data_IF_253198639453
#
_entry.id   IF_253198639453
#
_cell.length_a   1.000
_cell.length_b   1.000
_cell.length_c   1.000
_cell.angle_alpha   90.00
_cell.angle_beta   90.00
_cell.angle_gamma   90.00
#
_symmetry.space_group_name_H-M   'P 1'
#
loop_
_entity.id
_entity.type
_entity.pdbx_description
1 polymer ?
#
# COMPACT_ATOMS: atom_id res chain seq x y z
N UNK A 1 52.78 0.14 -20.48
CA UNK A 1 51.52 1.25 -20.89
C UNK A 1 50.32 0.44 -21.14
N UNK A 2 49.24 0.77 -20.23
CA UNK A 2 48.12 1.57 -20.10
C UNK A 2 47.35 0.81 -18.94
N UNK A 3 47.52 0.86 -17.81
CA UNK A 3 46.61 0.94 -16.97
C UNK A 3 45.59 1.79 -16.46
N UNK A 4 44.40 1.99 -16.87
CA UNK A 4 43.37 2.64 -16.42
C UNK A 4 42.23 2.88 -16.56
N UNK A 5 41.13 2.03 -16.26
CA UNK A 5 39.36 2.65 -16.49
C UNK A 5 38.95 1.26 -15.27
N UNK A 6 39.36 1.65 -14.07
CA UNK A 6 38.13 0.42 -13.56
C UNK A 6 38.17 1.09 -11.70
N UNK A 7 37.93 2.63 -11.80
CA UNK A 7 37.78 2.96 -10.56
C UNK A 7 36.08 3.87 -9.99
N UNK A 8 35.66 4.23 -11.62
CA UNK A 8 34.32 4.75 -11.92
C UNK A 8 33.45 4.37 -11.28
N UNK A 9 33.48 2.25 -11.86
CA UNK A 9 32.10 1.83 -11.50
C UNK A 9 31.78 1.07 -9.86
N UNK A 10 33.04 1.31 -9.39
CA UNK A 10 33.13 0.90 -7.64
C UNK A 10 32.67 1.50 -6.93
N UNK A 11 32.90 3.11 -7.25
CA UNK A 11 32.43 4.21 -6.41
C UNK A 11 30.98 4.17 -6.45
N UNK A 12 30.45 4.33 -7.41
CA UNK A 12 28.76 4.28 -7.80
C UNK A 12 28.69 3.29 -6.79
N UNK A 13 28.81 2.06 -7.12
CA UNK A 13 27.89 0.98 -6.35
C UNK A 13 28.41 0.84 -4.67
N UNK A 14 29.06 1.69 -4.09
CA UNK A 14 29.53 1.78 -2.80
C UNK A 14 28.33 3.01 -2.27
N UNK A 15 28.32 3.95 -2.98
CA UNK A 15 27.12 4.97 -2.80
C UNK A 15 26.13 4.50 -2.65
N UNK A 16 25.15 3.43 -3.78
CA UNK A 16 24.66 2.61 -4.20
C UNK A 16 23.95 1.36 -2.77
N UNK A 17 25.06 1.13 -2.40
CA UNK A 17 25.28 0.09 -0.93
C UNK A 17 24.96 1.08 0.01
N UNK A 18 25.87 2.03 -0.01
CA UNK A 18 25.36 3.25 1.35
C UNK A 18 24.23 3.36 1.60
N UNK A 19 23.58 3.52 0.20
CA UNK A 19 22.15 4.32 0.52
C UNK A 19 21.30 2.78 0.52
N UNK A 20 21.67 1.81 -0.02
CA UNK A 20 20.60 0.57 0.73
C UNK A 20 20.91 0.26 1.71
N UNK A 21 21.78 0.72 2.64
CA UNK A 21 22.08 0.36 4.25
C UNK A 21 21.36 0.85 5.15
N UNK A 22 20.84 1.97 5.09
CA UNK A 22 19.83 2.63 5.60
C UNK A 22 18.52 2.96 5.22
N UNK A 23 17.65 2.18 5.31
CA UNK A 23 16.39 1.57 5.64
C UNK A 23 15.38 2.76 5.47
N UNK A 24 15.44 3.81 4.61
CA UNK A 24 14.69 5.53 4.81
C UNK A 24 16.05 6.08 3.71
N UNK A 25 15.40 6.44 2.56
CA UNK A 25 16.06 7.54 1.68
C UNK A 25 15.73 8.67 2.74
N UNK A 26 16.63 8.99 3.50
CA UNK A 26 16.88 10.32 4.40
C UNK A 26 17.10 11.03 3.13
N UNK A 27 16.12 11.57 2.52
CA UNK A 27 16.51 12.85 1.68
C UNK A 27 16.64 14.35 2.59
N UNK A 28 17.70 14.56 2.56
CA UNK A 28 18.03 16.19 3.41
C UNK A 28 16.90 17.12 2.95
N UNK A 29 16.44 17.58 3.60
CA UNK A 29 15.70 18.83 3.57
C UNK A 29 15.18 19.69 2.35
N UNK A 30 14.69 19.07 1.42
CA UNK A 30 14.14 19.84 0.62
C UNK A 30 12.77 19.04 0.22
N UNK A 31 11.50 19.33 0.29
CA UNK A 31 9.98 18.67 -0.06
C UNK A 31 10.31 18.07 -1.09
N UNK A 32 10.58 16.89 -1.41
CA UNK A 32 10.35 16.09 -2.72
C UNK A 32 9.18 16.47 -3.18
N UNK A 33 9.12 16.98 -4.21
CA UNK A 33 7.23 17.08 -4.64
C UNK A 33 6.56 15.78 -5.23
N UNK A 34 5.31 15.86 -4.28
CA UNK A 34 4.67 14.21 -4.31
C UNK A 34 4.47 14.11 -5.91
N UNK A 35 5.29 14.40 -7.12
CA UNK A 35 5.56 13.92 -8.21
C UNK A 35 6.52 13.27 -8.45
N UNK A 36 8.11 13.57 -7.98
CA UNK A 36 9.39 12.66 -7.71
C UNK A 36 8.76 11.49 -7.05
N UNK A 37 8.07 11.87 -6.17
CA UNK A 37 7.65 10.07 -5.09
C UNK A 37 6.61 9.17 -5.88
N UNK A 38 5.62 10.06 -6.68
CA UNK A 38 5.40 9.39 -7.21
C UNK A 38 5.78 8.55 -8.49
N UNK A 39 6.64 9.07 -9.47
CA UNK A 39 7.92 8.55 -10.14
C UNK A 39 8.32 7.25 -9.18
N UNK A 40 9.28 7.00 -8.32
CA UNK A 40 9.62 6.18 -7.63
C UNK A 40 8.58 5.48 -7.33
N UNK A 41 7.64 5.55 -6.81
CA UNK A 41 6.36 4.53 -6.69
C UNK A 41 6.14 3.84 -7.94
N UNK A 42 6.22 4.19 -8.92
CA UNK A 42 5.59 3.67 -10.22
C UNK A 42 6.36 3.06 -10.86
N UNK A 43 7.88 3.16 -10.30
CA UNK A 43 9.17 2.32 -11.10
C UNK A 43 8.92 1.13 -10.13
N UNK A 44 8.78 1.75 -8.76
CA UNK A 44 8.76 0.50 -7.96
C UNK A 44 7.53 -0.64 -8.04
N UNK A 45 6.43 -0.23 -8.60
CA UNK A 45 5.06 -1.09 -9.01
C UNK A 45 5.27 -1.89 -9.88
N UNK A 46 5.58 -0.79 -11.11
CA UNK A 46 6.31 -2.07 -12.42
C UNK A 46 7.04 -2.96 -12.31
N UNK A 47 8.30 -3.03 -11.53
CA UNK A 47 9.43 -3.87 -10.94
C UNK A 47 8.88 -4.59 -10.09
N UNK A 48 7.58 -4.83 -9.12
CA UNK A 48 7.22 -5.80 -8.20
C UNK A 48 5.68 -6.17 -9.09
N UNK A 49 5.42 -6.00 -10.40
CA UNK A 49 4.33 -6.45 -11.29
C UNK A 49 5.22 -7.31 -12.27
N UNK A 50 6.15 -7.00 -12.85
CA UNK A 50 6.93 -8.06 -13.19
C UNK A 50 7.76 -9.30 -12.49
N UNK A 51 7.61 -9.07 -11.06
CA UNK A 51 7.93 -10.05 -10.95
C UNK A 51 7.22 -10.93 -10.36
N UNK A 52 5.95 -10.47 -9.89
CA UNK A 52 4.41 -11.61 -9.85
C UNK A 52 3.97 -11.79 -11.10
N UNK A 53 4.41 -11.38 -11.95
CA UNK A 53 4.28 -11.96 -13.72
C UNK A 53 4.81 -12.92 -13.96
N UNK A 54 6.20 -13.19 -13.31
CA UNK A 54 7.55 -14.16 -13.73
C UNK A 54 6.33 -15.50 -12.30
N UNK A 55 6.73 -15.27 -11.61
CA UNK A 55 6.11 -15.99 -10.49
C UNK A 55 4.67 -16.52 -10.84
N UNK A 56 3.62 -15.83 -11.11
CA UNK A 56 2.71 -16.72 -11.56
C UNK A 56 3.05 -17.67 -12.61
N UNK A 57 3.79 -17.24 -13.97
CA UNK A 57 4.09 -18.19 -14.96
C UNK A 57 5.00 -20.04 -14.55
N UNK A 58 5.73 -19.32 -13.10
CA UNK A 58 6.80 -20.26 -12.88
C UNK A 58 5.80 -20.88 -11.72
N UNK A 59 4.52 -20.92 -11.57
CA UNK A 59 3.66 -21.28 -10.46
C UNK A 59 2.87 -22.42 -11.49
N UNK A 60 1.95 -22.05 -12.77
CA UNK A 60 1.50 -22.67 -13.29
C UNK A 60 2.16 -23.58 -14.34
N UNK A 61 3.28 -23.43 -14.30
CA UNK A 61 4.74 -24.61 -14.74
C UNK A 61 4.49 -25.35 -13.88
N UNK A 62 5.07 -25.51 -12.38
CA UNK A 62 5.17 -26.45 -11.38
C UNK A 62 3.71 -27.07 -11.67
N UNK A 63 2.65 -26.20 -11.65
CA UNK A 63 1.39 -27.19 -11.36
C UNK A 63 0.89 -28.28 -12.65
N UNK A 64 1.47 -27.49 -13.46
CA UNK A 64 1.44 -28.45 -15.13
C UNK A 64 2.35 -30.02 -14.54
N UNK A 65 3.58 -29.89 -13.90
CA UNK A 65 4.70 -30.75 -13.61
C UNK A 65 3.84 -31.75 -12.55
N UNK A 66 3.62 -31.22 -11.69
CA UNK A 66 2.82 -31.96 -10.78
C UNK A 66 1.79 -32.60 -10.90
N UNK A 67 0.99 -32.03 -12.13
CA UNK A 67 -0.21 -32.95 -12.74
C UNK A 67 0.05 -34.14 -13.21
N UNK A 68 0.96 -33.87 -14.62
CA UNK A 68 2.24 -34.74 -15.29
C UNK A 68 2.82 -35.73 -14.38
N UNK A 69 3.34 -35.75 -13.49
CA UNK A 69 3.68 -36.56 -12.59
C UNK A 69 2.75 -37.70 -11.83
N UNK A 70 1.36 -36.63 -11.40
CA UNK A 70 0.66 -37.66 -10.74
C UNK A 70 -0.02 -38.56 -11.87
N UNK A 71 -0.51 -38.06 -12.64
CA UNK A 71 -1.11 -38.80 -14.14
C UNK A 71 -0.03 -40.07 -14.64
N UNK A 72 1.14 -40.18 -14.63
CA UNK A 72 1.98 -40.75 -15.46
C UNK A 72 2.32 -41.98 -13.96
N UNK A 73 2.34 -41.95 -12.79
CA UNK A 73 2.42 -42.30 -11.30
C UNK A 73 1.01 -43.33 -10.73
N UNK A 74 -0.06 -42.97 -11.23
CA UNK A 74 -0.75 -42.93 -10.50
C UNK A 74 -1.27 -44.39 -10.29
N UNK A 75 -0.99 -45.52 -10.75
CA UNK A 75 -1.10 -46.74 -10.74
C UNK A 75 -0.41 -47.05 -9.72
N UNK A 76 1.17 -46.77 -9.33
CA UNK A 76 2.00 -47.24 -8.28
C UNK A 76 1.38 -46.46 -7.03
N UNK A 77 1.19 -45.18 -7.26
CA UNK A 77 0.43 -44.50 -5.66
C UNK A 77 -0.38 -45.37 -5.40
N UNK A 78 -1.54 -45.47 -5.79
CA UNK A 78 -2.78 -45.69 -5.47
C UNK A 78 -2.49 -47.56 -4.62
N UNK A 79 -0.90 -47.77 -5.08
CA UNK A 79 -0.53 -49.28 -4.16
C UNK A 79 0.00 -48.87 -3.20
N UNK A 80 0.11 -47.71 -2.27
CA UNK A 80 1.31 -47.32 -1.16
C UNK A 80 0.86 -46.01 -0.71
N UNK A 81 -1.27 -45.77 -0.92
CA UNK A 81 -1.86 -44.66 -0.30
C UNK A 81 -1.06 -43.08 -0.09
N UNK A 82 -0.34 -43.17 0.72
CA UNK A 82 0.83 -42.04 1.65
C UNK A 82 1.35 -41.00 0.74
N UNK A 83 1.53 -41.79 -0.67
CA UNK A 83 2.29 -40.55 -1.58
C UNK A 83 1.18 -39.69 -2.02
N UNK A 84 0.37 -40.57 -2.44
CA UNK A 84 -1.11 -39.70 -3.33
C UNK A 84 -1.30 -38.59 -2.45
N UNK A 85 -1.86 -38.71 -1.09
CA UNK A 85 -2.19 -37.36 0.32
C UNK A 85 -1.22 -36.55 0.14
N UNK A 86 0.45 -36.70 -0.09
CA UNK A 86 1.37 -36.20 -0.38
C UNK A 86 1.73 -34.93 -0.79
N UNK A 87 1.29 -36.05 -2.67
CA UNK A 87 1.35 -35.12 -3.59
C UNK A 87 0.15 -33.99 -4.23
N UNK A 88 -1.19 -34.56 -3.86
CA UNK A 88 -2.17 -33.62 -3.64
C UNK A 88 -1.96 -32.61 -3.08
N UNK A 89 -2.03 -32.80 -1.52
CA UNK A 89 -0.94 -31.81 -0.19
C UNK A 89 -0.13 -30.84 -1.15
N UNK A 90 0.41 -31.21 -1.54
CA UNK A 90 1.63 -29.95 -2.29
C UNK A 90 1.06 -29.74 -3.62
N UNK A 91 0.54 -30.41 -4.71
CA UNK A 91 -0.24 -29.49 -5.39
C UNK A 91 -1.62 -28.61 -4.90
N UNK A 92 -1.98 -28.80 -3.79
CA UNK A 92 -3.01 -27.35 -3.28
C UNK A 92 -2.45 -26.50 -2.47
N UNK A 93 -1.36 -26.66 -2.12
CA UNK A 93 -0.43 -25.60 -1.74
C UNK A 93 0.14 -24.85 -2.70
N UNK A 94 0.76 -25.24 -3.92
CA UNK A 94 0.93 -24.96 -5.44
C UNK A 94 0.38 -23.84 -5.63
N UNK A 95 -1.22 -24.66 -5.81
CA UNK A 95 -2.36 -23.87 -6.69
C UNK A 95 -3.05 -22.67 -5.59
N UNK A 96 -2.75 -23.06 -4.56
CA UNK A 96 -2.91 -21.79 -3.91
C UNK A 96 -2.03 -20.43 -3.77
N UNK A 97 -0.87 -20.90 -3.61
CA UNK A 97 0.35 -19.52 -3.56
C UNK A 97 0.28 -18.84 -5.00
N UNK A 98 0.04 -19.74 -6.37
CA UNK A 98 -0.41 -19.19 -7.14
C UNK A 98 -1.52 -18.26 -7.46
N UNK A 99 -2.71 -18.26 -7.12
CA UNK A 99 -3.33 -17.53 -6.66
C UNK A 99 -3.71 -16.30 -6.26
N UNK A 100 -2.85 -16.67 -4.58
CA UNK A 100 -2.23 -15.19 -4.24
C UNK A 100 -1.37 -14.24 -5.23
N UNK A 101 -0.84 -14.89 -6.50
CA UNK A 101 0.12 -13.88 -6.82
C UNK A 101 -0.81 -13.59 -7.86
N UNK A 102 -2.01 -14.18 -8.35
CA UNK A 102 -2.77 -13.20 -9.49
C UNK A 102 -4.02 -11.93 -8.46
N UNK A 103 -4.08 -12.71 -7.38
CA UNK A 103 -4.64 -11.63 -6.60
C UNK A 103 -3.54 -10.30 -6.09
N UNK A 104 -2.06 -10.64 -5.74
CA UNK A 104 -1.37 -9.22 -5.61
C UNK A 104 -1.07 -8.57 -6.65
N UNK A 105 -1.30 -9.61 -8.54
CA UNK A 105 -1.13 -8.59 -9.58
C UNK A 105 -2.30 -7.70 -9.76
N UNK A 106 -3.62 -8.64 -9.84
CA UNK A 106 -4.60 -7.78 -9.70
C UNK A 106 -4.54 -5.82 -9.00
N UNK A 107 -4.10 -6.24 -7.80
CA UNK A 107 -3.76 -5.18 -6.51
C UNK A 107 -3.04 -4.11 -6.96
N UNK A 108 -2.14 -4.62 -7.56
CA UNK A 108 -0.46 -3.79 -8.29
C UNK A 108 -1.33 -3.28 -9.73
N UNK A 109 -1.67 -3.94 -10.43
CA UNK A 109 -2.51 -3.16 -11.24
C UNK A 109 -3.49 -2.22 -11.34
N UNK A 110 -3.89 -2.40 -10.03
CA UNK A 110 -5.49 -1.15 -9.77
C UNK A 110 -4.34 -0.54 -9.09
N UNK A 111 -3.73 -0.28 -8.09
CA UNK A 111 -2.31 0.44 -7.58
C UNK A 111 -1.77 1.50 -9.02
N UNK A 112 -1.38 0.94 -10.14
CA UNK A 112 -0.90 1.61 -11.26
C UNK A 112 -1.47 2.77 -11.55
N UNK A 113 -2.76 2.60 -11.76
CA UNK A 113 -3.98 3.87 -11.42
C UNK A 113 -3.69 5.04 -10.63
N UNK A 114 -3.40 5.01 -9.22
CA UNK A 114 -3.01 5.75 -8.24
C UNK A 114 -2.86 5.03 -6.93
N UNK A 115 -1.73 5.14 -7.09
CA UNK A 115 -0.66 4.68 -6.01
C UNK A 115 -0.93 4.76 -4.97
N UNK A 116 -1.37 6.22 -4.71
CA UNK A 116 -1.48 6.57 -3.08
C UNK A 116 -2.66 8.16 -3.22
N UNK A 117 -2.96 8.09 -2.21
CA UNK A 117 -4.07 9.48 -2.01
C UNK A 117 -3.93 10.65 -0.86
N UNK A 118 -2.96 10.06 -0.27
CA UNK A 118 -2.91 10.69 0.91
C UNK A 118 -1.52 10.72 1.74
N UNK A 119 -0.97 11.73 2.13
CA UNK A 119 0.36 11.61 3.33
C UNK A 119 -0.17 12.45 4.28
N UNK A 120 0.20 12.37 5.82
CA UNK A 120 0.86 12.11 6.86
C UNK A 120 2.09 12.31 7.33
N UNK A 121 2.61 13.32 7.72
CA UNK A 121 3.78 13.70 7.85
C UNK A 121 3.98 13.59 9.64
N UNK A 122 4.06 12.70 10.58
CA UNK A 122 4.34 12.39 12.04
C UNK A 122 4.83 12.54 12.93
N UNK A 123 5.43 13.32 13.38
CA UNK A 123 6.74 13.42 14.31
C UNK A 123 6.44 12.68 15.75
N UNK A 124 6.85 11.47 15.79
CA UNK A 124 6.90 10.89 17.65
C UNK A 124 7.26 11.52 18.38
N UNK A 125 6.64 11.42 19.51
CA UNK A 125 7.12 12.28 20.74
C UNK A 125 8.75 11.92 20.99
N UNK A 126 9.90 12.86 21.16
CA UNK A 126 11.27 12.80 21.19
C UNK A 126 12.17 12.44 19.75
N UNK A 127 11.70 12.49 18.73
CA UNK A 127 12.13 12.97 17.26
C UNK A 127 12.09 14.03 16.44
N UNK A 128 13.41 14.16 16.08
CA UNK A 128 13.83 15.65 15.51
C UNK A 128 12.79 15.77 14.41
N UNK A 129 12.48 14.95 13.74
CA UNK A 129 12.13 14.78 11.70
C UNK A 129 11.05 13.94 11.98
N UNK A 130 9.67 14.68 11.17
CA UNK A 130 8.82 13.58 11.06
C UNK A 130 9.06 12.59 10.17
N UNK A 131 8.35 11.63 10.20
CA UNK A 131 8.13 10.53 9.28
C UNK A 131 6.84 10.49 8.44
N UNK A 132 7.28 10.18 7.29
CA UNK A 132 6.16 10.65 6.25
C UNK A 132 5.47 9.06 5.48
N UNK A 133 4.22 9.23 5.93
CA UNK A 133 3.35 8.24 5.86
C UNK A 133 2.64 8.14 4.59
N UNK A 134 2.79 7.71 3.40
CA UNK A 134 2.02 8.27 2.14
C UNK A 134 0.79 6.53 2.35
N UNK A 135 -0.39 6.84 1.90
CA UNK A 135 -1.47 6.18 2.43
C UNK A 135 -2.44 5.87 0.90
N UNK A 136 -2.38 4.76 0.72
CA UNK A 136 -3.40 4.45 -0.45
C UNK A 136 -3.99 2.98 -0.32
N UNK A 137 -4.15 2.27 -1.59
CA UNK A 137 -5.51 1.59 -1.78
C UNK A 137 -4.69 -0.20 -1.02
N UNK A 138 -2.96 -0.04 -1.23
CA UNK A 138 -2.91 -0.96 -0.49
C UNK A 138 -1.40 -0.82 -0.01
N UNK A 139 -0.62 -1.87 0.55
CA UNK A 139 0.76 -1.78 1.01
C UNK A 139 1.45 -2.10 -0.16
N UNK A 140 2.50 -1.56 -0.40
CA UNK A 140 3.54 -1.60 -1.68
C UNK A 140 5.06 -1.38 -0.81
N UNK A 141 5.64 -2.38 -0.99
CA UNK A 141 7.29 -2.31 -0.64
C UNK A 141 8.38 -2.31 -1.77
N UNK A 142 9.24 -2.38 -1.37
CA UNK A 142 10.29 -2.35 -2.18
C UNK A 142 10.39 -3.94 -2.46
N UNK A 143 10.64 -4.63 -1.68
CA UNK A 143 11.28 -5.64 -1.09
C UNK A 143 10.24 -6.68 -0.26
N UNK A 144 9.85 -7.57 -0.43
CA UNK A 144 9.51 -8.19 0.43
C UNK A 144 9.78 -8.11 2.19
N UNK A 145 8.62 -8.15 3.11
CA UNK A 145 9.22 -7.68 4.44
C UNK A 145 9.52 -6.29 4.83
N UNK A 146 9.77 -5.20 3.35
CA UNK A 146 10.68 -4.36 3.93
C UNK A 146 9.63 -3.17 4.27
N UNK A 147 10.23 -2.26 4.56
CA UNK A 147 8.89 -0.65 5.35
C UNK A 147 7.89 -0.34 3.69
N UNK A 148 6.77 0.02 3.94
CA UNK A 148 6.09 0.04 3.21
C UNK A 148 6.36 1.51 2.49
N UNK A 149 6.56 1.52 1.24
CA UNK A 149 6.38 2.98 0.81
C UNK A 149 4.86 3.61 0.41
N UNK A 150 4.46 2.42 -0.16
CA UNK A 150 2.77 3.26 0.67
C UNK A 150 2.19 2.47 1.65
N UNK A 151 1.21 3.08 2.26
CA UNK A 151 0.52 2.15 3.21
C UNK A 151 -1.00 2.15 2.93
N UNK A 152 -1.67 0.64 3.09
CA UNK A 152 -3.13 0.36 3.12
C UNK A 152 -3.94 1.09 4.35
N UNK A 153 -4.84 1.90 3.19
CA UNK A 153 -5.75 3.16 4.08
C UNK A 153 -6.27 2.34 5.03
N UNK A 154 -6.59 0.99 5.66
CA UNK A 154 -6.74 -0.19 6.71
C UNK A 154 -5.36 0.00 7.89
N UNK A 155 -4.41 0.02 7.42
CA UNK A 155 -3.63 -0.01 8.24
C UNK A 155 -3.40 1.16 9.67
N UNK A 156 -3.28 0.44 11.00
CA UNK A 156 -3.42 1.56 11.80
C UNK A 156 -3.25 3.08 11.74
N UNK A 157 -1.53 2.91 11.66
CA UNK A 157 -0.98 4.41 11.09
C UNK A 157 -1.91 5.00 10.36
N UNK A 158 -2.67 4.51 9.36
CA UNK A 158 -3.50 5.56 8.49
C UNK A 158 -4.49 6.01 9.23
N UNK A 159 -5.24 5.77 9.96
CA UNK A 159 -5.82 6.38 11.44
C UNK A 159 -5.71 8.00 10.94
N UNK A 160 -4.13 8.18 11.53
CA UNK A 160 -3.95 9.57 11.52
C UNK A 160 -4.50 10.18 10.64
N UNK A 161 -4.63 9.81 9.18
CA UNK A 161 -4.79 10.56 7.95
C UNK A 161 -6.64 10.92 8.06
N UNK A 162 -7.14 10.05 8.80
CA UNK A 162 -9.08 10.07 8.71
C UNK A 162 -9.14 10.60 9.63
N UNK A 163 -8.61 10.25 11.35
CA UNK A 163 -9.62 10.80 12.77
C UNK A 163 -8.78 12.28 13.38
N UNK A 164 -7.50 12.92 13.02
CA UNK A 164 -6.56 14.05 13.50
C UNK A 164 -6.61 14.71 12.24
N UNK A 165 -6.87 15.79 12.78
CA UNK A 165 -6.20 17.29 12.20
C UNK A 165 -4.85 17.44 12.10
N UNK A 166 -4.24 18.67 12.14
CA UNK A 166 -2.69 18.97 12.37
C UNK A 166 -2.77 19.13 13.93
N UNK A 167 -1.40 18.59 14.64
CA UNK A 167 -1.29 18.93 16.01
C UNK A 167 -0.73 17.28 16.49
N UNK A 168 -1.48 17.58 17.83
CA UNK A 168 -1.39 16.09 18.87
C UNK A 168 -1.82 15.14 18.03
N UNK A 169 -1.71 13.59 18.19
CA UNK A 169 -2.18 12.39 17.54
C UNK A 169 -1.47 11.32 18.43
N UNK A 170 -2.31 9.79 18.08
CA UNK A 170 -1.66 8.99 18.52
C UNK A 170 -2.36 7.78 17.42
N UNK A 171 -1.76 6.80 17.13
CA UNK A 171 -2.76 5.44 16.87
C UNK A 171 -1.76 4.00 17.70
N UNK A 172 -2.55 2.70 17.57
CA UNK A 172 -2.94 1.94 18.04
C UNK A 172 -2.20 0.79 16.83
N UNK A 173 -1.25 0.16 17.46
CA UNK A 173 -0.78 -0.84 16.79
C UNK A 173 -0.22 -1.95 17.60
N UNK A 174 -0.61 -3.11 16.81
CA UNK A 174 0.34 -4.22 17.64
C UNK A 174 1.30 -4.38 18.74
N UNK A 175 2.62 -3.62 18.59
CA UNK A 175 3.30 -3.22 19.06
C UNK A 175 3.22 -2.00 20.39
N UNK A 176 2.14 -1.27 20.49
CA UNK A 176 1.75 -0.71 21.23
C UNK A 176 0.86 0.75 20.89
N UNK A 177 0.61 2.10 21.40
CA UNK A 177 0.22 3.11 20.98
C UNK A 177 1.71 3.64 21.15
N UNK A 178 1.33 4.64 20.12
CA UNK A 178 2.56 5.59 19.42
C UNK A 178 1.94 7.06 19.38
N UNK A 179 2.22 8.07 19.99
CA UNK A 179 2.17 9.41 20.54
C UNK A 179 2.94 10.81 19.98
N UNK A 180 3.07 11.68 19.77
CA UNK A 180 3.31 12.44 18.50
C UNK A 180 2.70 13.71 18.12
N UNK A 181 2.88 14.45 17.03
CA UNK A 181 2.17 15.50 16.40
C UNK A 181 2.15 15.19 14.74
N UNK A 182 1.27 15.50 14.28
CA UNK A 182 0.84 15.36 12.70
C UNK A 182 1.04 17.13 12.46
N UNK A 183 2.56 16.99 11.78
CA UNK A 183 2.86 18.72 11.02
C UNK A 183 2.28 18.74 9.94
N UNK A 184 2.11 18.03 9.24
CA UNK A 184 1.68 18.26 8.01
C UNK A 184 0.40 16.89 7.18
N UNK A 185 -0.07 17.18 6.40
CA UNK A 185 -1.28 16.28 5.69
C UNK A 185 -1.45 16.67 4.25
N UNK A 186 -1.13 16.01 2.95
CA UNK A 186 -1.53 16.16 1.80
C UNK A 186 -2.45 15.54 1.93
N UNK A 187 -3.15 15.96 0.41
CA UNK A 187 -3.58 14.72 -0.49
C UNK A 187 -3.64 15.24 -1.74
N UNK A 188 -3.75 13.77 -2.60
CA UNK A 188 -2.97 13.57 -4.18
C UNK A 188 -4.42 13.39 -4.47
N UNK A 189 -4.52 14.08 -6.17
CA UNK A 189 -4.96 13.49 -7.04
C UNK A 189 -4.51 13.09 -8.08
N UNK A 190 -4.82 11.50 -8.22
CA UNK A 190 -3.79 10.61 -9.50
C UNK A 190 -4.58 9.95 -10.06
N UNK A 191 -4.09 10.03 -11.55
CA UNK A 191 -5.16 9.33 -12.46
C UNK A 191 -4.26 8.83 -13.39
N UNK A 192 -4.53 7.36 -13.98
CA UNK A 192 -3.59 6.84 -14.89
C UNK A 192 -2.32 6.40 -14.69
N UNK A 193 -1.28 6.76 -13.50
CA UNK A 193 -0.04 6.96 -13.16
C UNK A 193 0.25 8.89 -12.93
N UNK A 194 -0.72 9.35 -13.31
CA UNK A 194 0.22 10.99 -13.73
C UNK A 194 -0.35 12.07 -12.10
N UNK A 195 -0.24 12.27 -12.05
CA UNK A 195 -0.81 13.87 -10.67
C UNK A 195 -1.01 14.85 -11.71
N UNK A 196 -2.46 14.76 -11.19
CA UNK A 196 -3.05 16.00 -11.65
C UNK A 196 -3.25 16.94 -10.73
N UNK A 197 -3.22 17.18 -9.07
CA UNK A 197 -2.96 17.77 -8.27
C UNK A 197 -2.34 16.96 -6.63
N UNK A 198 -1.55 18.28 -5.79
CA UNK A 198 -1.47 17.68 -4.78
C UNK A 198 -1.59 19.08 -4.08
N UNK A 199 -2.54 19.03 -2.93
CA UNK A 199 -2.09 20.41 -2.12
C UNK A 199 -2.33 19.66 -0.22
N UNK A 200 -1.97 20.64 0.30
CA UNK A 200 -2.10 20.54 1.70
C UNK A 200 -2.80 20.88 2.27
N UNK A 201 -3.76 19.75 3.05
CA UNK A 201 -5.18 19.82 3.93
C UNK A 201 -5.93 20.95 4.47
N UNK A 202 -4.36 21.63 5.20
CA UNK A 202 -5.02 22.53 6.34
C UNK A 202 -4.83 24.18 5.69
N UNK A 203 -4.25 24.42 4.41
CA UNK A 203 -4.93 25.83 3.72
C UNK A 203 -5.68 25.94 3.48
N UNK A 204 -6.08 27.01 4.21
CA UNK A 204 -7.77 27.45 3.10
C UNK A 204 -7.51 27.20 1.97
N UNK A 205 -8.51 26.22 1.10
CA UNK A 205 -8.18 26.38 -0.02
C UNK A 205 -8.83 27.34 -0.53
N UNK A 206 -8.30 28.28 -0.97
CA UNK A 206 -8.61 29.55 -1.83
C UNK A 206 -10.04 28.99 -2.53
N UNK A 207 -10.95 29.92 -2.47
CA UNK A 207 -12.19 29.38 -3.38
C UNK A 207 -12.20 29.00 -4.41
N UNK A 208 -11.09 29.82 -5.47
CA UNK A 208 -10.85 29.82 -6.67
C UNK A 208 -10.24 28.36 -7.40
N UNK A 209 -9.90 27.57 -6.51
CA UNK A 209 -9.55 26.35 -6.86
C UNK A 209 -10.66 24.90 -6.64
N UNK A 210 -10.67 25.56 -5.73
CA UNK A 210 -11.84 24.53 -5.23
C UNK A 210 -13.33 25.00 -6.28
N UNK A 211 -13.21 26.19 -6.40
CA UNK A 211 -14.39 26.32 -7.63
C UNK A 211 -14.52 26.02 -8.83
N UNK A 212 -12.51 25.98 -9.03
CA UNK A 212 -12.40 25.62 -10.40
C UNK A 212 -12.93 23.87 -10.78
N UNK A 213 -12.56 23.12 -9.64
CA UNK A 213 -13.39 21.68 -9.68
C UNK A 213 -14.51 21.41 -9.19
N UNK A 214 -15.37 21.92 -9.06
CA UNK A 214 -16.36 22.18 -7.90
C UNK A 214 -17.60 22.45 -8.52
N UNK A 215 -17.60 23.46 -9.44
CA UNK A 215 -18.59 23.90 -10.49
C UNK A 215 -19.75 24.49 -9.41
N UNK A 216 -20.43 24.41 -8.42
CA UNK A 216 -21.27 25.16 -7.54
C UNK A 216 -21.24 25.04 -6.20
N UNK A 217 -21.51 26.71 -5.76
CA UNK A 217 -21.43 26.52 -4.08
C UNK A 217 -22.50 25.99 -3.46
N UNK A 218 -22.90 24.51 -3.61
CA UNK A 218 -23.60 23.74 -3.03
C UNK A 218 -22.68 22.54 -2.48
N UNK A 219 -21.69 22.53 -3.01
CA UNK A 219 -20.85 21.34 -2.74
C UNK A 219 -19.64 21.24 -1.30
N UNK A 220 -19.41 22.69 -0.62
CA UNK A 220 -18.80 22.57 0.50
C UNK A 220 -19.26 21.98 1.72
N UNK A 221 -21.12 21.94 1.78
CA UNK A 221 -21.42 21.37 2.61
C UNK A 221 -21.83 19.81 2.43
N UNK A 222 -21.94 19.63 1.22
CA UNK A 222 -21.55 18.31 0.96
C UNK A 222 -20.45 17.43 1.23
N UNK A 223 -19.29 18.14 1.01
CA UNK A 223 -18.05 17.44 1.35
C UNK A 223 -17.70 17.33 3.02
N UNK A 224 -18.36 18.40 3.79
CA UNK A 224 -18.10 17.95 5.23
C UNK A 224 -18.93 17.36 5.81
N UNK A 225 -20.30 16.91 4.62
CA UNK A 225 -20.94 15.99 5.35
C UNK A 225 -20.64 14.32 4.61
N UNK A 226 -19.57 14.47 3.76
CA UNK A 226 -19.29 13.33 3.20
C UNK A 226 -18.06 12.43 4.12
N UNK A 227 -16.91 13.90 4.59
CA UNK A 227 -16.11 13.64 5.57
C UNK A 227 -16.17 13.44 6.47
N UNK A 228 -17.55 13.33 7.31
CA UNK A 228 -17.91 13.10 8.58
C UNK A 228 -18.68 11.46 8.30
N UNK A 229 -19.11 11.50 7.25
CA UNK A 229 -19.47 10.00 7.08
C UNK A 229 -18.79 8.98 7.04
N UNK A 230 -17.03 9.24 6.29
CA UNK A 230 -16.14 9.00 6.24
C UNK A 230 -15.30 8.47 7.80
N UNK A 231 -15.39 9.30 8.04
CA UNK A 231 -15.17 9.17 9.79
C UNK A 231 -15.69 8.43 10.59
N UNK A 232 -16.83 8.28 10.66
CA UNK A 232 -17.26 6.92 11.14
C UNK A 232 -17.66 5.87 11.04
N UNK A 233 -17.79 5.90 9.02
CA UNK A 233 -17.57 4.69 8.41
C UNK A 233 -15.86 3.60 9.03
N UNK A 234 -14.72 4.90 8.91
CA UNK A 234 -13.65 4.46 8.99
C UNK A 234 -13.37 3.75 10.48
N UNK A 235 -13.94 4.90 11.75
CA UNK A 235 -14.34 3.87 13.23
C UNK A 235 -14.72 2.59 13.18
N UNK A 236 -16.00 2.33 12.56
CA UNK A 236 -16.20 0.97 12.74
C UNK A 236 -15.41 -0.13 11.57
N UNK A 237 -14.85 0.46 10.47
CA UNK A 237 -14.05 -0.61 9.70
C UNK A 237 -12.70 -0.77 10.80
N UNK A 238 -12.51 -0.55 11.43
CA UNK A 238 -11.25 -0.13 12.87
C UNK A 238 -11.73 -0.65 13.25
N UNK A 239 -12.58 -1.42 14.34
CA UNK A 239 -12.97 -1.85 15.43
C UNK A 239 -12.78 -3.19 15.19
N UNK A 240 -10.99 -3.88 15.46
CA UNK A 240 -11.27 -5.13 15.99
C UNK A 240 -11.40 -5.78 17.15
N UNK A 241 -11.59 -4.79 17.96
CA UNK A 241 -12.12 -5.10 19.58
C UNK A 241 -13.63 -6.18 19.89
N UNK A 242 -14.48 -5.60 19.07
CA UNK A 242 -15.61 -6.19 19.29
C UNK A 242 -16.36 -7.62 18.08
N UNK A 243 -16.00 -8.59 18.61
CA UNK A 243 -16.52 -10.00 18.16
C UNK A 243 -18.04 -9.89 17.16
N UNK A 244 -18.86 -8.78 17.60
CA UNK A 244 -19.88 -8.98 16.47
C UNK A 244 -20.32 -7.76 16.83
N UNK A 245 -20.38 -6.89 15.74
CA UNK A 245 -21.11 -5.66 15.23
C UNK A 245 -21.92 -5.26 14.70
N UNK A 246 -23.57 -4.70 14.62
CA UNK A 246 -24.86 -4.86 14.41
C UNK A 246 -24.71 -3.00 13.46
N UNK A 247 -24.69 -2.94 12.39
CA UNK A 247 -24.47 -2.18 11.80
C UNK A 247 -26.19 -1.61 11.56
N UNK A 248 -26.43 -0.02 11.18
CA UNK A 248 -27.62 0.33 11.19
C UNK A 248 -27.45 1.51 11.04
N UNK A 249 -28.55 1.62 10.24
CA UNK A 249 -28.07 3.58 8.61
C UNK A 249 -29.76 3.27 7.96
N UNK A 250 -29.62 4.60 7.01
CA UNK A 250 -30.31 4.57 6.04
C UNK A 250 -30.29 3.94 5.03
N UNK A 251 -30.83 3.67 4.22
CA UNK A 251 -31.06 3.40 3.20
C UNK A 251 -30.02 4.15 1.82
N UNK A 252 -28.81 3.07 1.68
CA UNK A 252 -27.77 4.09 0.58
C UNK A 252 -26.26 4.83 1.92
N UNK A 253 -26.92 4.41 3.24
CA UNK A 253 -25.64 4.85 4.03
C UNK A 253 -24.28 4.34 4.09
N UNK A 254 -24.23 3.04 3.18
CA UNK A 254 -22.56 2.41 2.66
C UNK A 254 -22.41 1.13 3.57
N UNK A 255 -23.53 0.61 4.12
CA UNK A 255 -23.95 -0.11 5.26
C UNK A 255 -23.04 -1.75 4.86
N UNK A 256 -23.57 -1.66 3.57
CA UNK A 256 -22.56 -3.22 3.14
C UNK A 256 -21.08 -2.61 2.46
N UNK A 257 -20.81 -2.15 2.20
CA UNK A 257 -19.52 -1.54 1.90
C UNK A 257 -18.53 -1.48 3.46
N UNK A 258 -18.94 -0.76 4.06
CA UNK A 258 -18.28 -1.11 5.22
C UNK A 258 -18.37 -2.12 6.08
N UNK A 259 -19.40 -3.45 5.41
CA UNK A 259 -19.42 -4.86 6.83
C UNK A 259 -18.69 -5.41 5.46
N UNK A 260 -18.35 -5.09 4.28
CA UNK A 260 -17.11 -5.71 3.19
C UNK A 260 -15.65 -5.52 3.45
N UNK A 261 -15.39 -4.18 4.19
CA UNK A 261 -14.14 -3.65 4.78
C UNK A 261 -13.44 -3.93 5.46
N UNK A 262 -14.53 -4.26 6.81
CA UNK A 262 -13.91 -4.72 7.94
C UNK A 262 -13.11 -6.46 7.62
#
# INVERSE_FOLDING_TARGET
MKKLSNCEGTEQLQLLLSLAGKGGIMMNGSIESGREYLQYVMECLKKRLAQTDTAILEGEKEIEDMHEYYWENYTEMDEYGYENYDNQQALFRQMNANEEQFLLRKRFRKMMDSPFFGRVDFQYDGDEEPELFYIGIGNLSETAGSRPLVYDWRAPVSGLFYDYDKGPAAYEAPSGIFEGEITSKWQYKIRNGQMLYEFESDVKIDDEILGAELGSKGEVQLKNIVRTIQKEQNTIIRNTSDKIMVIQGAAGSGKTSVALHR
#
